data_IF_841013819707
#
_entry.id   IF_841013819707
#
_cell.length_a   1.000
_cell.length_b   1.000
_cell.length_c   1.000
_cell.angle_alpha   90.00
_cell.angle_beta   90.00
_cell.angle_gamma   90.00
#
_symmetry.space_group_name_H-M   'P 1'
#
loop_
_entity.id
_entity.type
_entity.pdbx_description
1 polymer ?
#
# COMPACT_ATOMS: atom_id res chain seq x y z
N UNK A 1 10.66 -0.46 22.78
CA UNK A 1 9.34 -1.51 21.81
C UNK A 1 10.27 -2.37 21.36
N UNK A 2 9.91 -3.61 21.74
CA UNK A 2 10.56 -4.75 20.94
C UNK A 2 9.04 -5.60 19.92
N UNK A 3 9.48 -6.25 18.71
CA UNK A 3 8.71 -6.83 17.63
C UNK A 3 9.31 -8.30 17.88
N UNK A 4 8.37 -9.09 18.51
CA UNK A 4 8.17 -10.43 18.91
C UNK A 4 7.75 -11.25 17.63
N UNK A 5 7.99 -12.09 16.78
CA UNK A 5 6.78 -12.97 16.01
C UNK A 5 5.85 -13.96 17.00
N UNK A 6 5.15 -13.95 16.61
CA UNK A 6 3.81 -15.10 17.30
C UNK A 6 3.31 -15.65 16.56
N UNK A 7 2.83 -15.47 15.34
CA UNK A 7 2.71 -16.83 14.34
C UNK A 7 3.05 -16.11 12.34
N UNK A 8 3.33 -17.48 11.85
CA UNK A 8 3.63 -17.30 10.19
C UNK A 8 3.06 -18.45 9.83
N UNK A 9 1.59 -17.83 8.70
CA UNK A 9 1.02 -18.35 8.24
C UNK A 9 1.25 -17.94 6.66
N UNK A 10 1.66 -19.67 6.16
CA UNK A 10 1.57 -19.53 4.53
C UNK A 10 0.41 -19.59 4.02
N UNK A 11 0.66 -18.89 2.56
CA UNK A 11 -0.17 -19.02 1.89
C UNK A 11 0.08 -19.69 -0.05
N UNK A 12 -0.67 -20.11 -0.27
CA UNK A 12 -0.44 -20.75 -2.08
C UNK A 12 0.66 -19.83 -2.54
N UNK A 13 0.55 -18.55 -2.04
CA UNK A 13 0.87 -17.37 -3.64
C UNK A 13 1.07 -16.25 -2.77
N UNK A 14 1.82 -15.36 -3.56
CA UNK A 14 1.92 -13.83 -2.75
C UNK A 14 1.08 -13.30 -2.85
N UNK A 15 1.34 -12.28 -1.46
CA UNK A 15 0.34 -11.39 -0.80
C UNK A 15 0.52 -9.97 -1.74
N UNK A 16 -0.09 -9.26 -2.54
CA UNK A 16 -0.43 -7.61 -2.74
C UNK A 16 -0.69 -6.85 -1.90
N UNK A 17 -2.17 -7.26 -1.04
CA UNK A 17 -3.24 -6.50 -0.27
C UNK A 17 -3.39 -7.57 1.24
N UNK A 18 -3.29 -6.31 2.18
CA UNK A 18 -3.75 -6.88 3.28
C UNK A 18 -4.87 -6.19 3.60
N UNK A 19 -6.68 -6.60 4.41
CA UNK A 19 -7.31 -5.68 5.21
C UNK A 19 -7.66 -6.81 6.58
N UNK A 20 -7.71 -5.95 7.77
CA UNK A 20 -7.71 -6.71 9.09
C UNK A 20 -9.05 -6.12 9.65
N UNK A 21 -9.58 -7.62 9.76
CA UNK A 21 -10.94 -6.62 11.39
C UNK A 21 -10.44 -5.70 12.11
N UNK A 22 -11.21 -4.71 12.95
CA UNK A 22 -11.20 -3.77 13.59
C UNK A 22 -10.72 -4.85 15.43
N UNK A 23 -10.92 -5.99 15.39
CA UNK A 23 -10.31 -6.60 16.58
C UNK A 23 -9.35 -7.46 16.62
N UNK A 24 -8.85 -7.42 15.28
CA UNK A 24 -7.67 -8.33 14.78
C UNK A 24 -7.80 -10.13 14.91
N UNK A 25 -8.73 -10.31 14.55
CA UNK A 25 -9.34 -11.84 14.76
C UNK A 25 -9.78 -12.27 13.06
N UNK A 26 -9.47 -11.44 12.13
CA UNK A 26 -9.34 -11.83 10.45
C UNK A 26 -9.01 -11.00 9.78
N UNK A 27 -7.86 -11.32 9.11
CA UNK A 27 -7.04 -10.92 7.82
C UNK A 27 -7.70 -11.29 6.86
N UNK A 28 -7.74 -10.02 5.74
CA UNK A 28 -8.16 -10.30 4.00
C UNK A 28 -6.64 -10.17 3.51
N UNK A 29 -6.81 -11.17 2.74
CA UNK A 29 -5.22 -10.83 1.73
C UNK A 29 -6.01 -11.30 0.35
N UNK A 30 -5.26 -10.01 0.02
CA UNK A 30 -5.49 -9.92 -2.17
C UNK A 30 -4.06 -10.74 -2.55
N UNK A 31 -4.50 -11.81 -3.57
CA UNK A 31 -3.40 -12.85 -3.75
C UNK A 31 -2.77 -12.65 -5.22
N UNK A 32 -1.88 -12.86 -6.02
CA UNK A 32 -1.27 -12.94 -6.52
C UNK A 32 -1.94 -13.89 -7.61
N UNK A 33 -2.70 -15.40 -7.26
CA UNK A 33 -3.86 -15.71 -8.08
C UNK A 33 -5.26 -14.76 -8.74
N UNK A 34 -5.30 -13.48 -7.95
CA UNK A 34 -6.67 -12.84 -8.43
C UNK A 34 -7.57 -13.11 -7.18
N UNK A 35 -7.66 -14.67 -6.11
CA UNK A 35 -8.07 -14.53 -5.18
C UNK A 35 -7.86 -13.65 -3.65
N UNK A 36 -9.19 -13.62 -3.21
CA UNK A 36 -8.90 -12.86 -2.00
C UNK A 36 -9.52 -13.83 -0.91
N UNK A 37 -8.35 -14.28 0.43
CA UNK A 37 -8.58 -15.13 0.97
C UNK A 37 -8.62 -14.60 2.44
N UNK A 38 -10.41 -14.86 3.29
CA UNK A 38 -10.19 -14.43 4.61
C UNK A 38 -8.94 -15.94 5.07
N UNK A 39 -7.93 -15.18 6.69
CA UNK A 39 -7.40 -15.92 7.35
C UNK A 39 -7.71 -15.50 8.41
N UNK A 40 -7.72 -16.59 9.68
CA UNK A 40 -7.35 -16.31 11.33
C UNK A 40 -6.16 -16.36 11.32
N UNK A 41 -5.57 -15.61 11.70
CA UNK A 41 -4.03 -15.16 12.05
C UNK A 41 -3.66 -16.11 12.90
N UNK A 42 -4.43 -16.27 14.41
CA UNK A 42 -4.05 -16.90 15.30
C UNK A 42 -4.35 -18.65 14.88
N UNK A 43 -5.13 -19.11 14.40
CA UNK A 43 -5.66 -20.63 13.88
C UNK A 43 -4.74 -20.73 12.55
N UNK A 44 -4.50 -20.02 11.91
CA UNK A 44 -4.50 -20.04 10.40
C UNK A 44 -5.32 -20.81 9.35
N UNK A 45 -7.00 -20.95 9.79
CA UNK A 45 -7.76 -20.93 9.55
C UNK A 45 -7.67 -19.97 8.08
N UNK A 46 -7.88 -20.50 6.81
CA UNK A 46 -7.87 -19.53 5.80
C UNK A 46 -9.04 -20.42 4.62
N UNK A 47 -9.69 -19.55 3.92
CA UNK A 47 -11.15 -19.65 3.00
C UNK A 47 -11.23 -18.75 2.26
N UNK A 48 -11.13 -18.64 1.06
CA UNK A 48 -10.99 -18.03 0.01
C UNK A 48 -12.34 -17.29 -0.54
N UNK A 49 -12.89 -15.96 -0.40
CA UNK A 49 -13.72 -15.51 -0.67
C UNK A 49 -14.59 -16.34 -2.56
N UNK A 50 -15.91 -15.91 -2.51
CA UNK A 50 -15.99 -16.40 -3.63
C UNK A 50 -16.19 -15.47 -4.70
N UNK A 51 -15.44 -15.51 -5.91
CA UNK A 51 -15.21 -14.61 -7.18
C UNK A 51 -13.82 -14.48 -6.89
N UNK A 52 -13.48 -14.14 -8.12
CA UNK A 52 -11.74 -13.70 -8.29
C UNK A 52 -11.69 -12.80 -9.35
N UNK A 53 -10.50 -12.04 -9.28
CA UNK A 53 -9.96 -11.12 -9.94
C UNK A 53 -9.27 -11.54 -11.51
N UNK A 54 -9.69 -11.28 -13.23
CA UNK A 54 -9.17 -11.85 -13.94
C UNK A 54 -7.67 -11.90 -13.99
N UNK A 55 -7.01 -11.01 -13.12
CA UNK A 55 -5.43 -10.89 -12.81
C UNK A 55 -4.98 -10.67 -11.51
N UNK A 56 -4.01 -10.64 -11.12
CA UNK A 56 -3.34 -10.20 -9.99
C UNK A 56 -4.24 -9.14 -8.63
N UNK A 57 -4.94 -9.78 -7.76
CA UNK A 57 -5.31 -8.82 -6.57
C UNK A 57 -4.61 -8.00 -6.29
N UNK A 58 -4.50 -6.59 -6.59
CA UNK A 58 -3.48 -5.73 -5.80
C UNK A 58 -3.74 -5.29 -4.57
N UNK A 59 -4.72 -5.35 -4.34
CA UNK A 59 -5.11 -4.69 -3.04
C UNK A 59 -5.93 -5.11 -2.41
N UNK A 60 -6.67 -4.96 -1.36
CA UNK A 60 -7.94 -5.33 -0.53
C UNK A 60 -8.52 -4.48 0.60
N UNK A 61 -9.61 -3.88 1.11
CA UNK A 61 -10.06 -3.18 2.49
C UNK A 61 -11.40 -3.14 2.80
N UNK A 62 -11.41 -3.68 4.22
CA UNK A 62 -12.42 -3.68 5.00
C UNK A 62 -12.99 -2.28 4.89
N UNK A 63 -14.56 -2.34 4.73
CA UNK A 63 -15.05 -1.08 5.24
C UNK A 63 -15.74 -1.12 7.01
N UNK A 64 -15.46 -0.35 7.33
CA UNK A 64 -15.89 0.00 9.09
C UNK A 64 -17.02 -1.03 9.33
N UNK A 65 -18.31 -1.28 8.57
CA UNK A 65 -19.16 -2.48 9.09
C UNK A 65 -18.95 -3.43 9.37
N UNK A 66 -17.38 -3.75 8.95
CA UNK A 66 -16.94 -5.50 9.33
C UNK A 66 -17.87 -6.12 8.44
N UNK A 67 -18.55 -5.82 7.41
CA UNK A 67 -19.11 -7.17 6.64
C UNK A 67 -19.33 -6.63 4.87
N UNK A 68 -18.48 -5.59 4.80
CA UNK A 68 -18.23 -5.28 2.81
C UNK A 68 -16.76 -5.27 3.04
N UNK A 69 -16.16 -6.29 2.22
CA UNK A 69 -14.87 -6.42 1.66
C UNK A 69 -14.50 -5.41 -0.06
N UNK A 70 -13.99 -4.36 0.11
CA UNK A 70 -13.60 -3.98 -1.57
C UNK A 70 -12.03 -4.80 -1.74
N UNK A 71 -12.00 -5.40 -2.69
CA UNK A 71 -10.76 -5.59 -3.44
C UNK A 71 -10.74 -5.56 -4.64
N UNK A 72 -9.05 -4.65 -5.23
CA UNK A 72 -9.07 -3.99 -6.58
C UNK A 72 -8.37 -5.05 -7.23
N UNK A 73 -7.53 -5.14 -8.28
CA UNK A 73 -7.05 -5.95 -9.78
C UNK A 73 -6.25 -5.08 -10.65
N UNK A 74 -5.56 -6.19 -11.27
CA UNK A 74 -4.88 -6.14 -12.47
C UNK A 74 -6.08 -6.04 -13.72
N UNK A 75 -6.85 -6.12 -13.65
CA UNK A 75 -8.03 -6.60 -14.13
C UNK A 75 -8.98 -5.33 -14.54
N UNK A 76 -8.44 -4.30 -13.77
CA UNK A 76 -9.31 -2.90 -13.67
C UNK A 76 -10.46 -2.50 -12.66
N UNK A 77 -10.68 -4.10 -12.15
CA UNK A 77 -11.91 -4.51 -11.44
C UNK A 77 -11.84 -4.16 -10.38
N UNK A 78 -12.92 -3.60 -9.37
CA UNK A 78 -13.24 -3.17 -8.21
C UNK A 78 -14.53 -4.44 -7.73
N UNK A 79 -14.37 -5.50 -6.61
CA UNK A 79 -15.31 -6.54 -6.24
C UNK A 79 -15.66 -5.91 -5.17
N UNK A 80 -16.83 -5.45 -4.75
CA UNK A 80 -17.11 -6.02 -3.59
C UNK A 80 -18.23 -7.32 -3.19
N UNK A 81 -16.97 -7.87 -1.63
CA UNK A 81 -17.70 -9.06 -1.49
C UNK A 81 -18.21 -8.81 -0.36
N UNK A 82 -19.76 -9.16 0.00
CA UNK A 82 -20.03 -9.55 1.21
C UNK A 82 -19.98 -10.72 2.15
N UNK A 83 -19.28 -10.31 3.05
CA UNK A 83 -18.45 -11.43 4.44
C UNK A 83 -19.21 -12.19 4.65
N UNK A 84 -21.26 -12.17 4.76
CA UNK A 84 -21.95 -12.47 5.46
C UNK A 84 -22.38 -14.02 4.38
N UNK A 85 -22.57 -13.84 3.19
CA UNK A 85 -23.11 -14.54 2.42
C UNK A 85 -21.66 -14.95 1.73
N UNK A 86 -20.48 -14.47 1.88
CA UNK A 86 -18.86 -15.06 1.22
C UNK A 86 -19.38 -14.75 -0.14
N UNK A 87 -20.27 -14.49 -0.79
CA UNK A 87 -20.51 -13.80 -2.53
C UNK A 87 -20.34 -12.38 -3.30
N UNK A 88 -19.90 -12.16 -3.88
CA UNK A 88 -19.28 -10.76 -4.74
C UNK A 88 -20.96 -10.15 -4.83
N UNK A 89 -21.06 -8.80 -4.26
CA UNK A 89 -22.38 -8.64 -4.25
C UNK A 89 -22.31 -7.46 -5.62
N UNK A 90 -21.07 -6.34 -5.77
CA UNK A 90 -21.10 -5.56 -6.97
C UNK A 90 -19.76 -6.19 -7.22
N UNK A 91 -19.32 -6.03 -8.78
CA UNK A 91 -18.23 -5.90 -9.80
C UNK A 91 -18.48 -4.28 -10.72
N UNK A 92 -17.62 -3.56 -10.28
CA UNK A 92 -17.32 -2.16 -11.20
C UNK A 92 -16.29 -2.40 -11.74
N UNK A 93 -15.98 -2.04 -13.08
CA UNK A 93 -14.91 -1.61 -14.08
C UNK A 93 -14.41 -0.33 -14.02
N UNK A 94 -13.40 -0.41 -13.00
CA UNK A 94 -13.18 1.31 -11.92
C UNK A 94 -11.47 1.57 -13.10
N UNK A 95 -11.20 0.82 -13.52
CA UNK A 95 -9.89 1.42 -14.75
C UNK A 95 -9.86 0.69 -15.81
N UNK A 96 -9.50 1.33 -16.94
CA UNK A 96 -9.05 0.77 -18.20
C UNK A 96 -7.82 -0.38 -17.80
N UNK A 97 -6.39 0.53 -17.04
CA UNK A 97 -5.69 -0.37 -16.42
C UNK A 97 -5.35 -0.58 -15.20
N UNK A 98 -4.46 -1.33 -14.29
CA UNK A 98 -4.41 -2.21 -13.53
C UNK A 98 -4.87 -0.96 -12.15
N UNK A 99 -5.97 -1.86 -11.46
CA UNK A 99 -5.85 -0.72 -9.89
C UNK A 99 -4.58 -1.17 -9.06
N UNK A 100 -3.76 0.10 -8.81
CA UNK A 100 -2.47 -0.12 -8.32
C UNK A 100 -3.03 -0.15 -6.45
N UNK A 101 -4.07 0.66 -6.04
CA UNK A 101 -3.92 0.90 -4.89
C UNK A 101 -5.65 0.78 -4.59
N UNK A 102 -5.77 1.09 -3.10
CA UNK A 102 -7.49 1.17 -3.20
C UNK A 102 -7.41 1.35 -1.30
N UNK A 103 -8.28 2.53 -1.44
CA UNK A 103 -8.68 3.10 0.47
C UNK A 103 -10.13 3.27 0.68
N UNK A 104 -10.58 2.86 1.88
CA UNK A 104 -11.92 3.40 2.40
C UNK A 104 -11.74 4.71 2.76
N UNK A 105 -12.67 5.41 3.08
CA UNK A 105 -12.44 6.48 4.17
C UNK A 105 -13.27 6.26 5.10
N UNK A 106 -12.87 6.70 6.48
CA UNK A 106 -12.51 6.63 7.55
C UNK A 106 -14.47 6.15 7.93
N UNK A 107 -15.23 7.07 7.96
CA UNK A 107 -17.16 6.43 7.55
C UNK A 107 -17.22 5.53 7.08
N UNK A 108 -16.69 5.09 5.62
CA UNK A 108 -16.89 3.88 4.92
C UNK A 108 -17.69 4.38 3.84
N UNK A 109 -17.80 5.69 3.26
CA UNK A 109 -19.01 5.77 2.40
C UNK A 109 -18.15 5.92 1.14
N UNK A 110 -17.19 5.86 1.43
CA UNK A 110 -15.99 6.20 0.06
C UNK A 110 -15.30 5.49 -0.11
N UNK A 111 -15.07 4.93 -1.34
CA UNK A 111 -13.83 3.95 -1.79
C UNK A 111 -12.92 4.61 -3.17
N UNK A 112 -11.63 5.09 -2.76
CA UNK A 112 -10.83 5.37 -3.39
C UNK A 112 -9.37 4.33 -4.21
N UNK A 113 -9.97 4.63 -5.62
CA UNK A 113 -8.38 3.53 -6.88
C UNK A 113 -7.89 4.31 -7.28
N UNK A 114 -6.61 3.89 -7.81
CA UNK A 114 -5.66 4.57 -8.44
C UNK A 114 -4.94 4.06 -9.31
N UNK A 115 -4.79 3.92 -10.32
CA UNK A 115 -4.45 3.74 -11.88
C UNK A 115 -3.37 4.26 -12.68
N UNK A 116 -2.48 3.73 -13.73
CA UNK A 116 -1.75 4.97 -14.74
C UNK A 116 -1.09 3.74 -15.17
N UNK A 117 -0.66 3.89 -15.96
CA UNK A 117 0.42 2.83 -16.77
C UNK A 117 1.90 3.60 -17.30
N UNK A 118 2.96 2.52 -17.11
CA UNK A 118 4.03 2.83 -17.52
C UNK A 118 4.72 2.27 -19.03
N UNK A 119 5.25 3.03 -19.62
CA UNK A 119 5.79 2.17 -21.19
C UNK A 119 6.90 1.58 -20.69
N UNK A 120 7.36 0.57 -20.46
CA UNK A 120 8.01 -0.30 -20.68
C UNK A 120 8.71 -0.59 -21.72
N UNK A 121 9.93 -0.80 -22.36
CA UNK A 121 10.81 -0.92 -23.31
C UNK A 121 12.47 -0.55 -23.77
N UNK A 122 12.79 -1.39 -24.37
CA UNK A 122 14.24 -1.39 -24.54
C UNK A 122 15.14 -0.69 -23.04
N UNK A 123 15.17 0.42 -23.11
CA UNK A 123 15.90 1.14 -21.77
C UNK A 123 15.57 2.13 -21.39
N UNK A 124 14.36 2.41 -21.23
CA UNK A 124 13.01 3.20 -21.23
C UNK A 124 11.80 2.89 -20.50
N UNK A 125 11.96 3.41 -18.83
CA UNK A 125 10.57 3.32 -18.35
C UNK A 125 10.09 4.94 -18.04
N UNK A 126 9.14 5.11 -18.66
CA UNK A 126 8.40 6.30 -18.94
C UNK A 126 6.93 6.37 -18.52
N UNK A 127 6.37 7.09 -17.57
CA UNK A 127 4.86 7.49 -17.67
C UNK A 127 4.01 7.48 -18.87
N UNK A 128 3.23 6.33 -19.04
CA UNK A 128 2.56 6.99 -19.84
C UNK A 128 1.41 8.04 -20.07
N UNK A 129 1.27 8.27 -21.48
CA UNK A 129 0.11 9.39 -21.47
C UNK A 129 -0.94 9.21 -20.33
N UNK A 130 -1.89 9.80 -19.50
CA UNK A 130 -2.79 9.48 -19.41
C UNK A 130 -4.03 9.36 -20.12
N UNK A 131 -5.06 8.33 -20.32
CA UNK A 131 -6.28 8.00 -20.62
C UNK A 131 -7.01 8.45 -20.62
N UNK A 132 -7.17 8.29 -18.91
CA UNK A 132 -8.08 8.08 -18.14
C UNK A 132 -7.91 8.74 -16.94
N UNK A 133 -8.78 9.47 -15.89
CA UNK A 133 -8.68 10.11 -14.47
C UNK A 133 -7.68 8.77 -13.79
N UNK A 134 -6.67 9.15 -13.42
CA UNK A 134 -5.76 8.45 -12.35
C UNK A 134 -6.28 8.31 -11.32
N UNK A 135 -7.19 8.55 -10.53
CA UNK A 135 -7.81 8.48 -9.15
C UNK A 135 -9.37 8.60 -9.07
N UNK A 136 -9.95 7.52 -8.60
CA UNK A 136 -11.05 8.21 -8.33
C UNK A 136 -11.48 7.12 -7.36
N UNK A 137 -13.52 7.90 -7.24
CA UNK A 137 -13.64 7.79 -5.66
C UNK A 137 -14.87 7.38 -5.75
N UNK A 138 -15.18 6.43 -5.80
CA UNK A 138 -16.76 5.89 -5.50
C UNK A 138 -17.41 5.61 -4.36
N UNK A 139 -19.01 5.80 -4.24
CA UNK A 139 -19.89 5.35 -3.13
C UNK A 139 -19.84 4.04 -2.68
N UNK A 140 -19.15 3.85 -1.88
CA UNK A 140 -19.08 2.31 -1.17
C UNK A 140 -20.49 1.65 -1.36
N UNK A 141 -21.59 2.36 -0.89
CA UNK A 141 -22.52 1.77 -0.96
C UNK A 141 -23.20 1.42 -2.43
N UNK A 142 -23.43 2.09 -3.90
CA UNK A 142 -23.45 1.79 -4.84
C UNK A 142 -22.99 1.75 -5.70
N UNK A 143 -21.51 1.56 -5.56
CA UNK A 143 -20.26 1.62 -6.30
C UNK A 143 -19.77 2.64 -8.16
N UNK A 144 -21.01 3.50 -7.22
CA UNK A 144 -20.99 4.56 -8.69
C UNK A 144 -19.79 5.73 -8.36
N UNK A 145 -19.11 6.20 -9.47
CA UNK A 145 -18.17 6.99 -9.38
C UNK A 145 -18.71 8.70 -9.10
N UNK A 146 -17.90 8.81 -7.88
CA UNK A 146 -18.39 10.37 -7.29
C UNK A 146 -17.54 11.21 -7.16
N UNK A 147 -16.26 11.40 -8.01
CA UNK A 147 -14.71 12.12 -7.99
C UNK A 147 -13.69 11.40 -8.96
N UNK A 148 -13.59 12.54 -9.81
CA UNK A 148 -12.11 11.46 -10.74
C UNK A 148 -11.31 12.92 -10.68
N UNK A 149 -9.71 12.67 -10.73
CA UNK A 149 -8.80 13.65 -10.36
C UNK A 149 -7.57 13.09 -11.35
N UNK A 150 -7.23 13.87 -12.01
CA UNK A 150 -6.23 13.71 -13.07
C UNK A 150 -4.90 13.77 -11.84
N UNK A 151 -4.04 13.36 -12.40
CA UNK A 151 -1.84 12.96 -11.74
C UNK A 151 -1.28 12.90 -12.48
N UNK A 152 -0.55 12.43 -12.69
CA UNK A 152 0.09 12.25 -14.11
C UNK A 152 0.77 10.35 -13.35
N UNK A 153 0.48 9.62 -14.57
CA UNK A 153 0.65 8.58 -14.49
C UNK A 153 2.11 7.60 -14.26
N UNK A 154 2.09 6.40 -13.91
CA UNK A 154 1.13 5.58 -12.95
C UNK A 154 1.28 6.32 -11.71
N UNK A 155 0.09 6.58 -10.77
CA UNK A 155 -0.60 6.89 -9.71
C UNK A 155 -0.36 5.28 -8.58
N UNK A 156 0.57 4.90 -7.87
CA UNK A 156 1.24 3.67 -7.19
C UNK A 156 0.19 3.72 -5.58
N UNK A 157 -0.06 4.78 -5.25
CA UNK A 157 -1.07 4.68 -3.53
C UNK A 157 -1.84 6.29 -3.70
N UNK A 158 -3.00 5.37 -3.26
CA UNK A 158 -3.73 6.40 -2.09
C UNK A 158 -4.23 6.50 -0.91
N UNK A 159 -4.93 7.31 -0.52
CA UNK A 159 -5.33 7.02 1.37
C UNK A 159 -5.91 8.71 1.39
N UNK A 160 -6.76 8.19 2.18
CA UNK A 160 -7.85 9.06 2.82
C UNK A 160 -7.48 9.54 4.56
N UNK A 161 -7.52 11.24 4.54
CA UNK A 161 -7.08 11.65 5.77
C UNK A 161 -8.15 10.78 6.96
N UNK A 162 -7.96 11.18 8.02
CA UNK A 162 -8.61 10.61 9.30
C UNK A 162 -9.86 11.05 9.59
N UNK A 163 -10.17 12.41 9.19
CA UNK A 163 -11.14 13.00 9.11
C UNK A 163 -12.39 12.90 7.75
N UNK A 164 -11.31 11.86 6.74
CA UNK A 164 -12.41 12.10 5.89
C UNK A 164 -12.64 12.71 4.82
N UNK A 165 -12.02 14.20 5.14
CA UNK A 165 -12.40 14.52 4.26
C UNK A 165 -11.35 15.20 3.10
N UNK A 166 -10.21 14.96 3.24
CA UNK A 166 -9.01 14.69 2.07
C UNK A 166 -8.27 13.15 1.73
N UNK A 167 -7.82 12.92 0.42
CA UNK A 167 -7.59 12.81 -0.39
C UNK A 167 -6.02 12.97 -0.78
N UNK A 168 -5.60 12.04 -0.44
CA UNK A 168 -3.97 11.78 -0.81
C UNK A 168 -3.85 11.13 -2.39
N UNK A 169 -2.80 10.89 -3.07
CA UNK A 169 -2.10 9.95 -3.96
C UNK A 169 -1.13 10.44 -4.40
N UNK A 170 -0.12 9.65 -4.72
CA UNK A 170 1.47 10.02 -5.10
C UNK A 170 2.17 8.39 -6.16
N UNK A 171 2.72 9.36 -7.21
CA UNK A 171 3.04 8.95 -8.03
C UNK A 171 4.37 8.04 -8.32
N UNK A 172 4.96 7.59 -9.14
CA UNK A 172 6.07 6.85 -9.68
C UNK A 172 7.27 8.45 -10.03
N UNK A 173 7.03 9.50 -9.61
CA UNK A 173 7.65 10.28 -9.69
C UNK A 173 8.08 11.30 -8.36
N UNK A 174 7.41 10.86 -7.48
CA UNK A 174 7.37 11.52 -6.10
C UNK A 174 6.63 12.37 -6.18
N UNK A 175 5.52 12.92 -6.90
CA UNK A 175 4.64 13.83 -6.78
C UNK A 175 3.70 13.63 -5.89
N UNK A 176 3.35 14.09 -4.98
CA UNK A 176 2.04 14.26 -3.91
C UNK A 176 1.00 14.57 -4.39
N UNK A 177 -0.35 14.33 -4.51
CA UNK A 177 -1.70 15.73 -4.55
C UNK A 177 -2.51 15.45 -3.63
N UNK A 178 -2.69 16.30 -2.97
CA UNK A 178 -4.05 16.56 -1.92
C UNK A 178 -5.39 17.06 -2.29
N UNK A 179 -6.35 16.38 -2.29
CA UNK A 179 -7.79 17.13 -2.52
C UNK A 179 -8.64 16.55 -1.35
N UNK A 180 -9.18 18.05 -1.46
CA UNK A 180 -10.61 17.72 -0.40
C UNK A 180 -11.49 17.40 -1.35
N UNK A 181 -12.06 16.71 -0.10
CA UNK A 181 -13.51 15.96 -0.66
C UNK A 181 -15.08 16.83 0.16
N UNK A 182 -16.03 17.53 -0.86
CA UNK A 182 -17.08 17.70 -0.86
C UNK A 182 -17.82 16.84 -0.46
N UNK A 183 -19.01 17.62 -0.38
CA UNK A 183 -20.28 16.61 0.13
C UNK A 183 -20.87 16.91 -1.06
N UNK A 184 -21.39 15.56 -2.18
CA UNK A 184 -22.21 15.43 -3.30
C UNK A 184 -21.22 14.90 -4.52
N UNK A 185 -19.96 15.06 -3.84
CA UNK A 185 -18.77 15.16 -4.76
C UNK A 185 -17.82 15.87 -5.62
N UNK A 186 -18.44 16.99 -4.74
CA UNK A 186 -17.17 18.17 -5.65
C UNK A 186 -15.81 17.88 -4.93
N UNK A 187 -14.89 18.19 -5.33
CA UNK A 187 -13.37 18.37 -4.70
C UNK A 187 -12.77 19.47 -5.13
N UNK A 188 -11.82 20.13 -4.32
CA UNK A 188 -10.73 20.85 -4.39
C UNK A 188 -9.33 20.44 -4.48
N UNK A 189 -8.36 21.15 -5.43
CA UNK A 189 -6.86 20.91 -5.13
C UNK A 189 -6.85 21.55 -3.63
N UNK A 190 -5.87 20.69 -2.92
CA UNK A 190 -5.50 21.58 -1.65
C UNK A 190 -3.81 21.24 -1.56
N UNK A 191 -3.23 20.90 -1.65
CA UNK A 191 -1.37 20.71 -1.90
C UNK A 191 -1.21 19.89 -3.07
N UNK A 192 0.18 20.65 -3.58
CA UNK A 192 0.53 19.65 -5.05
C UNK A 192 2.50 20.09 -4.33
N UNK A 193 2.63 18.74 -4.25
CA UNK A 193 4.47 18.71 -4.07
C UNK A 193 5.12 17.22 -4.31
N UNK A 194 6.46 17.85 -4.73
CA UNK A 194 7.03 16.47 -5.36
C UNK A 194 8.33 16.54 -4.34
N UNK A 195 9.12 15.47 -4.27
CA UNK A 195 10.39 14.59 -3.49
C UNK A 195 10.66 14.22 -4.28
N UNK A 196 12.22 14.78 -5.05
CA UNK A 196 12.77 14.76 -5.87
C UNK A 196 13.81 13.52 -5.55
N UNK A 197 13.91 13.15 -4.24
CA UNK A 197 14.44 12.15 -3.53
C UNK A 197 13.89 11.22 -3.82
N UNK A 198 12.67 10.85 -4.14
CA UNK A 198 11.65 9.71 -4.70
C UNK A 198 11.70 8.63 -6.48
N UNK A 199 12.84 9.77 -7.13
CA UNK A 199 13.11 9.23 -8.39
C UNK A 199 14.50 9.37 -8.90
N UNK A 200 14.67 8.77 -9.88
CA UNK A 200 16.22 8.92 -10.32
C UNK A 200 16.38 9.70 -11.96
N UNK A 201 15.13 10.70 -12.11
CA UNK A 201 14.71 10.63 -13.29
C UNK A 201 15.97 12.16 -13.87
N UNK A 202 16.50 12.35 -14.83
CA UNK A 202 17.82 12.98 -15.09
C UNK A 202 18.94 12.51 -14.45
N UNK A 203 19.20 11.86 -13.28
CA UNK A 203 20.31 11.45 -12.56
C UNK A 203 21.27 10.03 -13.47
N UNK A 204 20.57 9.32 -14.16
CA UNK A 204 21.04 8.43 -15.38
C UNK A 204 21.33 8.67 -16.30
N UNK A 205 22.34 8.22 -16.99
CA UNK A 205 22.31 8.00 -18.94
C UNK A 205 21.59 7.25 -19.30
N UNK A 206 20.64 6.75 -18.75
CA UNK A 206 19.95 6.23 -19.14
C UNK A 206 18.03 6.49 -19.24
N UNK A 207 17.53 7.38 -19.21
CA UNK A 207 16.32 7.80 -19.19
C UNK A 207 15.39 7.25 -18.69
N UNK A 208 15.35 6.28 -17.62
CA UNK A 208 14.55 5.66 -17.00
C UNK A 208 13.87 6.27 -15.53
N UNK A 209 12.65 6.62 -15.27
CA UNK A 209 12.11 6.97 -14.05
C UNK A 209 11.95 5.75 -13.21
N UNK A 210 12.65 6.09 -11.94
CA UNK A 210 12.93 4.53 -11.16
C UNK A 210 12.53 5.39 -9.80
N UNK A 211 11.81 4.80 -9.37
CA UNK A 211 11.48 5.14 -7.86
C UNK A 211 10.41 5.13 -7.71
N UNK A 212 9.64 6.30 -6.68
CA UNK A 212 8.52 6.54 -6.93
C UNK A 212 7.96 6.63 -5.17
N UNK A 213 7.08 6.96 -4.93
CA UNK A 213 6.13 6.70 -3.76
C UNK A 213 5.32 5.80 -4.08
N UNK A 214 5.82 4.78 -3.38
CA UNK A 214 5.00 3.17 -2.96
C UNK A 214 3.58 3.38 -1.80
N UNK A 215 3.77 4.04 -1.00
CA UNK A 215 2.94 4.19 -0.07
C UNK A 215 2.90 5.55 1.12
N UNK A 216 1.89 5.76 1.07
CA UNK A 216 1.84 6.83 1.67
C UNK A 216 0.41 6.62 2.95
N UNK A 217 0.46 7.51 4.09
CA UNK A 217 -0.44 7.09 5.20
C UNK A 217 -0.34 8.76 5.88
N UNK A 218 -1.77 9.02 6.45
CA UNK A 218 -2.09 10.63 7.19
C UNK A 218 -1.63 9.98 8.41
N UNK A 219 -1.33 10.85 9.38
CA UNK A 219 -1.11 10.67 10.56
C UNK A 219 -2.29 10.53 11.62
N UNK A 220 -2.43 10.04 12.15
CA UNK A 220 -3.52 9.98 13.63
C UNK A 220 -4.44 11.22 13.52
N UNK A 221 -3.89 12.12 13.83
CA UNK A 221 -4.38 13.71 13.97
C UNK A 221 -3.88 14.31 12.43
N UNK A 222 -3.83 13.83 11.38
CA UNK A 222 -4.20 14.56 10.21
C UNK A 222 -2.72 15.47 10.31
N UNK A 223 -1.98 15.66 10.80
CA UNK A 223 -0.79 16.89 10.69
C UNK A 223 -0.01 16.86 9.89
N UNK A 224 0.42 15.59 9.73
CA UNK A 224 1.67 15.18 8.82
C UNK A 224 0.92 14.12 7.59
N UNK A 225 1.53 13.86 6.34
CA UNK A 225 1.49 12.99 6.07
C UNK A 225 3.17 12.06 5.71
N UNK A 226 2.91 10.62 5.68
CA UNK A 226 3.46 9.94 5.99
C UNK A 226 4.14 9.05 4.16
N UNK A 227 5.26 9.05 3.74
CA UNK A 227 5.21 8.58 2.50
C UNK A 227 6.82 7.93 2.26
N UNK A 228 6.76 6.74 1.62
CA UNK A 228 7.76 5.91 1.51
C UNK A 228 7.66 5.12 0.30
N UNK A 229 9.06 4.95 0.00
CA UNK A 229 9.07 4.38 -1.70
C UNK A 229 10.84 3.69 -1.81
N UNK A 230 11.00 3.86 -3.11
CA UNK A 230 12.38 3.82 -3.37
C UNK A 230 12.94 5.08 -3.70
N UNK A 231 14.42 5.42 -3.12
CA UNK A 231 15.01 6.66 -3.60
C UNK A 231 15.74 6.34 -5.19
N UNK A 232 16.47 7.16 -5.40
CA UNK A 232 17.08 7.21 -6.88
C UNK A 232 18.34 6.01 -6.83
N UNK A 233 18.50 5.35 -7.69
CA UNK A 233 19.16 4.55 -8.21
C UNK A 233 19.85 4.23 -9.63
N UNK A 234 20.61 3.72 -9.73
CA UNK A 234 21.48 3.52 -10.97
C UNK A 234 20.93 2.98 -11.90
N UNK A 235 20.43 1.54 -11.41
CA UNK A 235 20.00 0.14 -12.30
C UNK A 235 18.46 0.29 -11.77
N UNK A 236 17.83 0.60 -12.56
CA UNK A 236 15.83 0.47 -12.26
C UNK A 236 15.67 -1.15 -12.40
N UNK A 237 16.25 -1.68 -13.09
CA UNK A 237 15.95 -3.09 -13.12
C UNK A 237 16.64 -3.79 -11.66
N UNK A 238 17.31 -3.44 -10.82
CA UNK A 238 18.03 -3.86 -9.52
C UNK A 238 17.13 -3.75 -8.38
N UNK A 239 16.12 -2.62 -8.41
CA UNK A 239 15.50 -2.33 -7.80
C UNK A 239 15.88 -2.19 -6.48
N UNK A 240 16.92 -1.69 -5.91
CA UNK A 240 18.11 -1.47 -5.47
C UNK A 240 18.05 -0.09 -4.58
N UNK A 241 17.09 0.83 -4.82
CA UNK A 241 17.67 2.22 -4.27
C UNK A 241 17.25 2.77 -3.01
N UNK A 242 17.82 3.34 -2.15
CA UNK A 242 17.95 4.12 -1.28
C UNK A 242 16.45 3.96 -0.80
N UNK A 243 15.99 3.23 0.39
CA UNK A 243 15.06 2.90 1.48
C UNK A 243 14.79 4.38 1.88
N UNK A 244 13.23 4.61 1.69
CA UNK A 244 13.25 5.84 1.94
C UNK A 244 12.00 6.30 2.73
N UNK A 245 12.08 7.32 3.75
CA UNK A 245 10.69 7.50 4.23
C UNK A 245 10.91 9.12 4.35
N UNK A 246 9.49 9.71 4.15
CA UNK A 246 9.40 11.17 4.29
C UNK A 246 8.26 11.63 4.79
N UNK A 247 8.18 12.27 5.99
CA UNK A 247 6.89 13.19 6.39
C UNK A 247 6.56 14.63 6.25
N UNK A 248 5.31 14.79 5.96
CA UNK A 248 5.32 16.10 5.03
C UNK A 248 4.06 17.27 5.99
N UNK A 249 4.59 18.27 6.14
CA UNK A 249 3.09 19.09 6.00
C UNK A 249 2.72 19.38 5.02
N UNK A 250 1.56 18.44 4.90
CA UNK A 250 1.22 18.25 3.66
C UNK A 250 0.16 20.06 3.23
N UNK A 251 -0.39 20.08 4.01
CA UNK A 251 -0.78 21.39 4.18
C UNK A 251 -0.26 22.64 3.27
N UNK A 252 1.06 22.48 3.39
CA UNK A 252 1.57 23.59 3.13
C UNK A 252 2.75 23.05 2.20
N UNK A 253 2.90 21.93 1.73
CA UNK A 253 3.90 20.69 1.11
C UNK A 253 5.27 21.45 1.52
N UNK A 254 5.98 21.14 2.36
CA UNK A 254 6.96 21.68 3.21
C UNK A 254 7.06 20.29 3.72
N UNK A 255 8.69 19.45 4.01
CA UNK A 255 9.27 18.47 4.47
C UNK A 255 9.35 18.92 5.92
N UNK A 256 8.92 17.74 6.59
CA UNK A 256 9.30 17.94 8.16
C UNK A 256 10.07 17.34 8.55
N UNK A 257 10.81 16.12 7.83
CA UNK A 257 11.97 15.31 8.50
C UNK A 257 11.68 13.96 7.20
N UNK A 258 12.81 13.17 7.42
CA UNK A 258 13.18 12.12 6.49
C UNK A 258 13.81 11.05 7.47
N UNK A 259 13.83 9.83 6.70
CA UNK A 259 14.49 8.92 7.49
C UNK A 259 16.73 9.19 7.20
N UNK A 260 17.03 9.29 8.78
CA UNK A 260 18.50 9.42 9.05
C UNK A 260 19.60 9.05 8.27
N UNK A 261 20.40 9.92 7.60
CA UNK A 261 21.36 9.06 7.23
C UNK A 261 22.15 7.75 7.50
N UNK A 262 22.49 6.73 7.05
CA UNK A 262 22.91 5.53 8.04
C UNK A 262 22.29 4.31 8.66
N UNK A 263 20.82 4.98 8.72
CA UNK A 263 19.46 3.94 9.01
C UNK A 263 19.30 3.16 7.96
N UNK A 264 19.40 3.89 6.48
CA UNK A 264 18.95 2.85 5.43
C UNK A 264 19.52 1.85 4.77
N UNK A 265 19.03 0.60 4.32
CA UNK A 265 19.73 0.02 3.23
C UNK A 265 19.37 0.79 2.02
N UNK A 266 19.39 -0.24 1.20
CA UNK A 266 18.79 -0.42 -0.34
C UNK A 266 17.71 -1.33 -0.32
N UNK A 267 16.82 -0.76 -1.22
CA UNK A 267 15.35 -1.76 -1.89
C UNK A 267 14.22 -1.22 -1.98
N UNK A 268 13.06 -1.93 -1.96
CA UNK A 268 11.92 -1.38 -2.43
C UNK A 268 10.89 -0.91 -1.17
N UNK A 269 10.66 0.09 -0.82
CA UNK A 269 9.75 0.40 0.72
C UNK A 269 8.31 0.09 0.09
N UNK A 270 7.42 -0.83 -0.20
CA UNK A 270 6.31 -0.78 -0.32
C UNK A 270 4.93 -0.49 0.50
N UNK A 271 5.08 -0.54 1.94
CA UNK A 271 4.31 0.16 3.14
C UNK A 271 4.82 1.06 4.29
N UNK A 272 3.91 1.40 4.02
CA UNK A 272 3.81 2.48 5.74
C UNK A 272 2.85 2.56 7.03
N UNK A 273 3.18 2.38 7.66
CA UNK A 273 1.54 2.21 8.59
C UNK A 273 1.87 2.83 10.26
N UNK A 274 1.14 4.19 10.55
CA UNK A 274 0.97 4.45 11.53
C UNK A 274 0.57 3.61 12.52
N UNK A 275 1.17 3.22 13.89
CA UNK A 275 0.65 2.98 15.18
C UNK A 275 -0.48 4.04 15.38
N UNK A 276 -1.62 3.18 16.40
CA UNK A 276 -2.78 3.76 16.29
C UNK A 276 -2.33 5.32 17.69
N UNK A 277 -2.03 4.80 18.61
CA UNK A 277 -1.13 6.09 19.02
C UNK A 277 -0.70 7.51 18.77
N UNK A 278 -0.34 7.22 17.48
CA UNK A 278 0.44 7.89 16.58
C UNK A 278 1.70 8.64 16.86
N UNK A 279 2.28 7.99 18.58
CA UNK A 279 3.25 7.55 18.83
C UNK A 279 4.48 6.97 18.29
N UNK A 280 4.58 6.35 16.84
CA UNK A 280 5.36 5.33 16.19
C UNK A 280 4.62 5.27 14.70
N UNK A 281 5.45 4.63 13.58
CA UNK A 281 4.80 4.38 12.44
C UNK A 281 6.13 3.24 12.20
N UNK A 282 5.81 2.53 10.99
CA UNK A 282 6.94 1.30 10.62
C UNK A 282 7.10 1.68 9.22
N UNK A 283 7.79 1.68 8.32
CA UNK A 283 8.41 0.99 7.13
C UNK A 283 8.71 -0.27 7.09
N UNK A 284 8.29 -1.17 5.82
CA UNK A 284 8.36 -2.10 5.55
C UNK A 284 8.60 -2.11 3.44
N UNK A 285 9.54 -3.35 3.08
CA UNK A 285 9.62 -3.74 2.08
C UNK A 285 10.39 -5.29 1.47
N UNK A 286 10.69 -4.57 0.55
CA UNK A 286 12.26 -5.72 0.16
C UNK A 286 13.46 -4.98 0.12
N UNK A 287 14.25 -6.03 0.93
CA UNK A 287 15.25 -5.38 0.92
C UNK A 287 16.57 -6.17 -0.26
N UNK A 288 17.36 -5.36 -0.98
CA UNK A 288 18.17 -5.56 -1.84
C UNK A 288 19.78 -6.07 -0.68
N UNK A 289 20.01 -4.75 -0.38
CA UNK A 289 21.17 -4.85 0.88
C UNK A 289 20.88 -4.02 2.05
N UNK A 290 21.47 -3.93 2.83
CA UNK A 290 21.30 -3.61 4.29
C UNK A 290 20.93 -4.60 5.07
N UNK A 291 20.63 -4.33 6.80
CA UNK A 291 20.63 -5.10 7.74
C UNK A 291 18.76 -5.90 8.34
N UNK A 292 17.68 -4.75 7.47
CA UNK A 292 16.65 -5.04 8.14
C UNK A 292 15.61 -4.56 6.87
N UNK A 293 14.52 -5.43 6.63
CA UNK A 293 13.20 -4.67 6.04
C UNK A 293 11.77 -4.46 6.28
N UNK A 294 12.06 -4.47 7.69
CA UNK A 294 10.69 -3.91 8.35
C UNK A 294 11.63 -3.00 9.40
N UNK A 295 11.34 -1.85 10.06
CA UNK A 295 11.88 -0.94 10.62
C UNK A 295 10.51 0.01 11.24
N UNK A 296 10.00 0.18 12.98
CA UNK A 296 9.92 1.30 13.45
C UNK A 296 10.64 1.89 14.04
N UNK A 297 9.93 3.54 13.71
CA UNK A 297 10.32 4.87 14.03
C UNK A 297 9.68 5.55 15.12
N UNK A 298 10.23 6.46 15.22
CA UNK A 298 9.58 6.98 16.80
C UNK A 298 9.06 8.10 15.48
N UNK A 299 7.60 8.67 15.99
CA UNK A 299 7.17 9.76 15.44
C UNK A 299 7.73 11.39 16.43
N UNK A 300 8.15 11.25 17.27
CA UNK A 300 8.65 12.92 18.18
C UNK A 300 9.96 13.03 16.93
N UNK A 301 10.94 11.97 16.48
CA UNK A 301 12.36 12.66 16.16
C UNK A 301 12.69 11.63 14.87
N UNK A 302 11.76 11.03 14.56
CA UNK A 302 12.26 9.74 13.53
C UNK A 302 13.44 8.97 13.50
N UNK A 303 13.74 9.00 15.28
CA UNK A 303 14.33 7.61 15.25
C UNK A 303 14.10 6.74 15.30
N UNK A 304 14.97 5.84 14.39
CA UNK A 304 14.97 4.33 14.34
C UNK A 304 14.99 3.68 15.90
N UNK A 305 13.97 2.91 15.94
CA UNK A 305 13.08 2.10 17.35
C UNK A 305 13.61 0.97 17.53
N UNK A 306 13.23 0.33 16.69
CA UNK A 306 13.76 -1.33 16.07
C UNK A 306 13.54 -2.06 14.45
N UNK A 307 14.06 -2.64 14.29
CA UNK A 307 14.42 -3.49 12.98
C UNK A 307 14.27 -4.84 13.19
N UNK A 308 14.27 -5.53 11.88
CA UNK A 308 14.04 -6.88 11.67
C UNK A 308 14.26 -7.33 10.24
N UNK A 309 14.87 -8.14 9.69
CA UNK A 309 14.91 -8.87 8.46
C UNK A 309 14.10 -10.20 8.96
N UNK A 310 12.99 -9.61 8.29
CA UNK A 310 11.98 -11.13 7.93
C UNK A 310 11.81 -11.99 7.07
N UNK A 311 13.18 -11.98 6.41
CA UNK A 311 13.40 -12.74 5.17
C UNK A 311 12.41 -13.11 4.15
N UNK A 312 11.58 -12.07 4.02
CA UNK A 312 10.39 -11.99 2.58
C UNK A 312 10.14 -10.85 2.10
N UNK A 313 9.43 -10.57 0.85
CA UNK A 313 8.89 -9.15 0.59
C UNK A 313 7.61 -8.98 1.50
N UNK A 314 8.21 -7.59 2.03
CA UNK A 314 6.92 -7.21 2.86
C UNK A 314 6.05 -6.35 1.82
N UNK A 315 4.63 -6.51 1.58
CA UNK A 315 3.88 -5.69 0.21
C UNK A 315 2.89 -4.73 1.43
N UNK A 316 2.48 -5.65 2.54
CA UNK A 316 1.88 -4.53 3.65
C UNK A 316 2.17 -4.91 5.10
N UNK A 317 1.72 -3.57 5.56
CA UNK A 317 2.08 -3.54 6.63
C UNK A 317 0.60 -3.01 7.41
N UNK A 318 -0.05 -3.57 8.59
CA UNK A 318 -1.04 -2.91 9.49
C UNK A 318 -0.83 -3.39 11.08
N UNK A 319 -0.96 -2.17 11.69
CA UNK A 319 -1.78 -2.18 13.44
C UNK A 319 -2.95 -2.66 13.51
N UNK A 320 -2.73 -3.85 14.44
CA UNK A 320 -4.47 -3.76 15.14
C UNK A 320 -5.56 -2.53 15.81
N UNK A 321 -6.34 -2.23 15.76
CA UNK A 321 -6.80 -0.78 16.36
C UNK A 321 -6.64 -0.49 18.00
N UNK A 322 -6.00 -1.79 18.55
CA UNK A 322 -5.67 -1.41 19.74
C UNK A 322 -3.85 -1.06 20.09
N UNK A 323 -3.15 -1.40 18.86
CA UNK A 323 -2.14 -1.52 18.16
C UNK A 323 -1.02 -2.41 19.15
N UNK A 324 -1.59 -3.46 19.93
CA UNK A 324 -1.12 -4.39 20.42
C UNK A 324 -0.23 -5.40 19.47
N UNK A 325 -0.85 -5.73 18.20
CA UNK A 325 -0.09 -6.08 16.95
C UNK A 325 0.18 -5.46 16.22
N UNK A 326 1.16 -6.10 15.17
CA UNK A 326 1.52 -5.59 13.89
C UNK A 326 1.59 -7.05 12.75
N UNK A 327 0.67 -6.73 11.89
CA UNK A 327 0.14 -7.85 10.72
C UNK A 327 0.85 -7.42 9.26
N UNK A 328 1.44 -8.44 9.11
CA UNK A 328 2.65 -7.98 7.89
C UNK A 328 1.72 -9.09 6.26
N UNK A 329 2.04 -9.06 5.39
CA UNK A 329 1.74 -9.72 4.40
C UNK A 329 2.42 -9.47 2.92
N UNK A 330 2.91 -10.41 2.80
CA UNK A 330 3.80 -10.31 1.54
C UNK A 330 4.11 -11.55 0.71
N UNK A 331 5.35 -11.97 0.67
CA UNK A 331 6.30 -13.40 -0.16
C UNK A 331 7.52 -13.56 0.07
N UNK A 332 7.53 -14.64 -0.14
CA UNK A 332 8.90 -15.55 0.02
C UNK A 332 9.01 -15.20 -1.74
N UNK A 333 10.84 -15.71 -1.87
CA UNK A 333 11.31 -15.73 -3.00
C UNK A 333 10.84 -16.62 -3.95
N UNK A 334 10.29 -16.89 -4.84
CA UNK A 334 9.31 -18.25 -5.74
C UNK A 334 10.26 -19.10 -5.76
N UNK A 335 10.16 -20.17 -5.36
CA UNK A 335 10.88 -21.55 -6.16
C UNK A 335 10.15 -22.12 -7.14
N UNK A 336 10.90 -22.72 -7.71
CA UNK A 336 10.37 -23.44 -8.68
C UNK A 336 9.26 -24.67 -8.35
N UNK A 337 9.30 -25.21 -8.88
CA UNK A 337 8.09 -26.29 -8.82
C UNK A 337 8.85 -27.93 -8.11
N UNK A 338 8.41 -28.09 -7.34
CA UNK A 338 8.97 -29.28 -6.21
C UNK A 338 7.91 -30.73 -6.48
N UNK A 339 8.34 -32.03 -7.76
CA UNK A 339 7.59 -32.86 -7.53
C UNK A 339 6.16 -32.36 -8.57
N UNK A 340 6.19 -31.18 -9.44
CA UNK A 340 5.30 -30.60 -10.27
C UNK A 340 4.14 -29.93 -9.65
N UNK A 341 4.66 -29.86 -8.33
CA UNK A 341 3.59 -28.69 -7.40
C UNK A 341 4.54 -27.12 -6.86
N UNK A 342 3.86 -26.41 -6.80
CA UNK A 342 4.55 -24.65 -6.15
C UNK A 342 4.37 -24.65 -4.86
N UNK A 343 5.96 -24.63 -4.26
CA UNK A 343 5.52 -24.76 -2.68
C UNK A 343 4.51 -23.34 -2.12
N UNK A 344 4.19 -23.28 -1.41
CA UNK A 344 3.40 -21.86 -0.82
C UNK A 344 4.57 -20.79 -0.99
N UNK A 345 4.71 -19.46 -1.12
CA UNK A 345 5.61 -18.77 -0.87
C UNK A 345 4.97 -17.38 -0.69
N UNK A 346 3.73 -17.18 -0.41
CA UNK A 346 3.03 -16.23 0.20
C UNK A 346 2.74 -16.40 1.95
N UNK A 347 3.31 -15.14 2.82
CA UNK A 347 3.01 -15.45 3.85
C UNK A 347 2.56 -13.77 4.64
N UNK A 348 1.63 -14.07 5.56
CA UNK A 348 0.94 -13.59 6.92
C UNK A 348 1.65 -13.52 8.08
N UNK A 349 2.46 -12.39 8.76
CA UNK A 349 2.99 -13.15 10.00
C UNK A 349 2.35 -11.68 10.80
N UNK A 350 2.27 -12.11 12.10
CA UNK A 350 1.64 -11.77 12.98
C UNK A 350 2.75 -11.26 14.71
N UNK A 351 3.15 -10.00 14.72
CA UNK A 351 4.56 -9.85 15.83
C UNK A 351 2.84 -9.07 17.17
N UNK A 352 3.63 -9.50 18.14
CA UNK A 352 3.36 -8.24 19.14
C UNK A 352 4.66 -7.14 19.20
N UNK A 353 3.53 -6.33 19.78
CA UNK A 353 3.99 -4.58 19.67
C UNK A 353 4.56 -5.09 21.42
N UNK A 354 6.19 -4.93 21.45
CA UNK A 354 6.01 -4.58 23.54
C UNK A 354 6.29 -3.46 23.52
N UNK A 355 6.37 -2.90 24.76
CA UNK A 355 6.84 -1.77 25.41
C UNK A 355 8.05 -1.50 25.33
#
# INVERSE_FOLDING_TARGET
MKLTLLHDRPLSTGVFGLALASDGSRAFAACADGRVVSLDPASGEQVALAGSHGSYASGCTLLPDGKTLVSGGYDGQLLWHDLGSGAVSRRVPAHRFWSWDLAVSPDGSRVASCTGQYLAGGWKYEPAAATEPAVRVFDAASGAVVAEFDHQPPVLCCGFSRDGRHLAAANMLGEVRVWKLGEGGGAEPVSRFTSPDFTSWGTTKSHHYCGGIYALAFAPDDAALLVCGMGPMGDPMAGNGKMTWQRWAWQKGEKIDQIRDGQHGSGLMETVAWAPDGAHFVMAGRQAQGTWNLALFSAADGSLVTSLDTKQRITQARFTADGSRLVLAGALSQQGPKQGQWPDWGRVQVYSVDA
#
